data_IF_701342022458
#
_entry.id   IF_701342022458
#
_cell.length_a   1.000
_cell.length_b   1.000
_cell.length_c   1.000
_cell.angle_alpha   90.00
_cell.angle_beta   90.00
_cell.angle_gamma   90.00
#
_symmetry.space_group_name_H-M   'P 1'
#
loop_
_entity.id
_entity.type
_entity.pdbx_description
1 polymer ?
#
# COMPACT_ATOMS: atom_id res chain seq x y z
N UNK A 1 8.30 -56.54 38.26
CA UNK A 1 9.46 -55.85 38.70
C UNK A 1 9.79 -55.50 36.97
N UNK A 2 10.45 -54.90 36.70
CA UNK A 2 10.75 -53.40 35.97
C UNK A 2 11.23 -54.52 34.79
N UNK A 3 11.66 -53.95 33.71
CA UNK A 3 12.17 -53.87 32.65
C UNK A 3 11.65 -53.41 31.12
N UNK A 4 11.60 -51.88 30.92
CA UNK A 4 11.95 -51.71 29.82
C UNK A 4 12.15 -51.93 27.94
N UNK A 5 11.56 -51.25 27.63
CA UNK A 5 11.82 -50.00 27.04
C UNK A 5 12.60 -50.63 25.55
N UNK A 6 11.90 -50.36 24.48
CA UNK A 6 12.21 -50.16 22.65
C UNK A 6 11.51 -49.21 22.15
N UNK A 7 12.12 -48.26 21.55
CA UNK A 7 11.51 -46.82 20.80
C UNK A 7 11.10 -47.29 19.24
N UNK A 8 9.75 -46.90 18.95
CA UNK A 8 9.70 -46.77 17.42
C UNK A 8 9.41 -45.38 16.60
N UNK A 9 10.54 -45.07 16.92
CA UNK A 9 10.24 -43.68 16.42
C UNK A 9 9.44 -43.73 14.99
N UNK A 10 8.35 -43.01 14.99
CA UNK A 10 7.69 -42.83 13.62
C UNK A 10 8.19 -41.86 13.02
N UNK A 11 9.39 -41.69 12.58
CA UNK A 11 9.84 -40.03 11.40
C UNK A 11 8.84 -39.30 11.11
N UNK A 12 7.53 -38.91 11.35
CA UNK A 12 7.39 -37.88 10.72
C UNK A 12 8.33 -37.02 10.13
N UNK A 13 8.52 -37.34 8.52
CA UNK A 13 8.92 -36.20 7.92
C UNK A 13 8.15 -35.43 7.41
N UNK A 14 8.30 -34.55 8.28
CA UNK A 14 7.59 -32.71 8.04
C UNK A 14 8.26 -32.06 6.79
N UNK A 15 7.34 -32.31 5.74
CA UNK A 15 7.72 -31.69 4.63
C UNK A 15 7.42 -30.04 5.29
N UNK A 16 9.03 -29.93 4.74
CA UNK A 16 8.52 -28.15 5.44
C UNK A 16 8.61 -27.87 4.27
N UNK A 17 7.58 -27.36 3.86
CA UNK A 17 7.19 -26.69 2.37
C UNK A 17 7.89 -25.30 2.69
N UNK A 18 9.18 -24.99 2.24
CA UNK A 18 9.33 -23.49 2.26
C UNK A 18 8.61 -22.81 1.09
N UNK A 19 7.48 -22.44 1.80
CA UNK A 19 6.30 -21.56 0.93
C UNK A 19 7.63 -20.43 1.45
N UNK A 20 7.77 -19.84 0.03
CA UNK A 20 8.95 -18.88 0.20
C UNK A 20 8.16 -17.42 1.08
N UNK A 21 8.92 -16.94 1.60
CA UNK A 21 8.49 -16.31 2.98
C UNK A 21 8.15 -14.86 2.56
N UNK A 22 6.55 -14.52 2.57
CA UNK A 22 5.87 -13.31 2.24
C UNK A 22 7.08 -12.23 2.99
N UNK A 23 7.60 -11.05 2.34
CA UNK A 23 8.42 -10.26 2.89
C UNK A 23 7.41 -8.65 3.41
N UNK A 24 7.50 -8.55 4.42
CA UNK A 24 6.88 -7.09 4.92
C UNK A 24 7.95 -6.12 5.16
N UNK A 25 7.34 -5.11 5.03
CA UNK A 25 8.15 -3.24 5.59
C UNK A 25 7.99 -3.46 6.76
N UNK A 26 8.81 -2.92 7.52
CA UNK A 26 8.58 -2.27 8.60
C UNK A 26 7.53 -1.40 9.13
N UNK A 27 7.23 -2.17 10.01
CA UNK A 27 5.92 -1.74 10.39
C UNK A 27 5.14 -0.16 10.96
N UNK A 28 6.47 0.34 10.91
CA UNK A 28 6.64 2.28 11.10
C UNK A 28 7.46 2.90 9.72
N UNK A 29 7.22 3.48 9.01
CA UNK A 29 8.12 4.51 8.31
C UNK A 29 7.00 5.88 7.63
N UNK A 30 8.06 6.52 6.98
CA UNK A 30 7.44 7.23 6.22
C UNK A 30 7.90 7.47 4.45
N UNK A 31 6.88 7.68 3.70
CA UNK A 31 7.88 7.17 2.35
C UNK A 31 7.15 8.32 1.37
N UNK A 32 7.89 8.14 0.02
CA UNK A 32 6.78 8.99 -1.10
C UNK A 32 7.10 8.15 -1.79
N UNK A 33 5.12 8.50 -2.88
CA UNK A 33 5.04 7.49 -3.85
C UNK A 33 5.03 8.22 -5.28
N UNK A 34 5.28 8.07 -6.57
CA UNK A 34 4.54 8.63 -7.49
C UNK A 34 3.91 7.67 -8.22
N UNK A 35 2.69 8.09 -8.69
CA UNK A 35 1.47 7.02 -9.08
C UNK A 35 1.62 7.55 -10.94
N UNK A 36 1.00 6.69 -11.49
CA UNK A 36 0.71 7.17 -12.57
C UNK A 36 -0.60 6.00 -12.62
N UNK A 37 -1.94 6.42 -13.32
CA UNK A 37 -3.04 5.79 -13.43
C UNK A 37 -3.38 5.94 -14.76
N UNK A 38 -3.74 4.83 -15.72
CA UNK A 38 -3.63 4.63 -17.47
C UNK A 38 -5.40 4.09 -17.26
N UNK A 39 -6.38 4.90 -17.47
CA UNK A 39 -7.07 4.19 -17.54
C UNK A 39 -7.86 4.35 -19.59
N UNK A 40 -8.15 3.15 -20.01
CA UNK A 40 -8.09 3.56 -21.09
C UNK A 40 -9.69 3.27 -22.06
N UNK A 41 -10.45 2.96 -20.84
CA UNK A 41 -12.36 2.53 -21.29
C UNK A 41 -12.82 3.22 -20.07
N UNK A 42 -14.25 4.03 -21.12
CA UNK A 42 -14.78 4.37 -22.30
C UNK A 42 -13.63 5.35 -22.72
N UNK A 43 -12.82 6.16 -21.83
CA UNK A 43 -11.63 7.22 -22.71
C UNK A 43 -10.83 6.89 -21.96
N UNK A 44 -10.06 7.36 -22.81
CA UNK A 44 -8.04 7.63 -22.22
C UNK A 44 -8.31 8.30 -21.00
N UNK A 45 -8.17 7.72 -19.97
CA UNK A 45 -7.43 8.96 -18.59
C UNK A 45 -6.47 8.42 -18.18
N UNK A 46 -5.60 9.42 -18.14
CA UNK A 46 -4.28 9.70 -17.47
C UNK A 46 -3.83 10.04 -16.28
N UNK A 47 -3.84 10.30 -15.05
CA UNK A 47 -3.63 10.46 -13.95
C UNK A 47 -2.62 10.18 -12.85
N UNK A 48 -1.68 11.04 -13.13
CA UNK A 48 -0.33 11.00 -12.58
C UNK A 48 -0.52 12.14 -11.23
N UNK A 49 0.14 11.69 -9.72
CA UNK A 49 0.86 12.66 -8.87
C UNK A 49 1.54 11.84 -7.66
N UNK A 50 1.57 12.47 -7.01
CA UNK A 50 2.57 12.34 -5.57
C UNK A 50 1.99 12.02 -4.83
N UNK A 51 2.43 11.23 -4.07
CA UNK A 51 2.10 11.18 -2.16
C UNK A 51 2.53 10.99 -1.46
N UNK A 52 2.84 12.04 0.06
CA UNK A 52 3.25 11.48 0.93
C UNK A 52 3.05 10.62 2.25
N UNK A 53 3.21 9.31 2.27
CA UNK A 53 2.30 7.98 2.95
C UNK A 53 3.43 8.43 4.71
N UNK A 54 2.51 8.19 5.77
CA UNK A 54 3.06 7.94 6.63
C UNK A 54 2.32 6.89 7.21
N UNK A 55 2.80 5.64 8.33
CA UNK A 55 2.26 4.54 8.32
C UNK A 55 2.96 4.09 9.87
N UNK A 56 1.96 3.66 10.56
CA UNK A 56 2.27 2.66 11.93
C UNK A 56 1.42 1.99 12.45
N UNK A 57 1.58 0.83 12.48
CA UNK A 57 1.13 -0.35 12.99
C UNK A 57 0.82 -0.16 14.32
N UNK A 58 1.53 0.26 15.22
CA UNK A 58 1.44 0.63 16.37
C UNK A 58 0.48 1.43 16.81
N UNK A 59 0.27 2.60 16.73
CA UNK A 59 -0.92 3.54 16.82
C UNK A 59 -1.95 3.36 15.75
N UNK A 60 -2.02 1.94 14.94
CA UNK A 60 -2.98 1.86 13.78
C UNK A 60 -3.59 3.13 12.93
N UNK A 61 -2.50 3.90 12.57
CA UNK A 61 -2.82 4.42 11.57
C UNK A 61 -2.21 4.77 10.13
N UNK A 62 -2.36 5.28 9.39
CA UNK A 62 -1.71 5.81 7.88
C UNK A 62 -2.53 7.00 7.57
N UNK A 63 -1.69 7.77 6.74
CA UNK A 63 -1.76 9.08 6.25
C UNK A 63 -1.47 9.06 4.45
N UNK A 64 -2.44 9.89 4.01
CA UNK A 64 -1.77 9.42 2.05
C UNK A 64 -2.11 11.25 2.19
N UNK A 65 -1.43 11.85 1.84
CA UNK A 65 -1.02 13.21 1.55
C UNK A 65 -0.54 13.47 0.30
N UNK A 66 -2.05 13.52 -0.83
CA UNK A 66 -1.73 13.89 -2.28
C UNK A 66 -1.50 15.19 -2.50
N UNK A 67 -0.38 15.30 -3.46
CA UNK A 67 -0.34 16.52 -4.26
C UNK A 67 0.30 16.35 -5.82
N UNK A 68 0.45 17.31 -6.36
CA UNK A 68 0.91 17.92 -7.84
C UNK A 68 -0.34 16.85 -8.94
N UNK A 69 -1.14 15.94 -8.29
CA UNK A 69 -2.21 15.37 -9.31
C UNK A 69 -2.85 15.88 -10.47
N UNK A 70 -2.61 15.15 -11.39
CA UNK A 70 -2.85 15.52 -12.70
C UNK A 70 -3.99 14.75 -13.30
N UNK A 71 -4.94 15.28 -13.96
CA UNK A 71 -5.89 14.21 -14.60
C UNK A 71 -5.90 14.82 -16.08
N UNK A 72 -5.50 14.10 -17.05
CA UNK A 72 -5.21 14.59 -18.63
C UNK A 72 -4.27 16.05 -18.66
N UNK A 73 -3.72 16.10 -17.91
CA UNK A 73 -2.64 17.26 -17.79
C UNK A 73 -2.75 18.24 -16.78
N UNK A 74 -4.36 18.46 -16.47
CA UNK A 74 -4.82 19.31 -15.46
C UNK A 74 -4.28 19.15 -14.15
N UNK A 75 -4.18 20.09 -13.35
CA UNK A 75 -4.29 20.06 -12.07
C UNK A 75 -5.73 19.91 -11.41
N UNK A 76 -5.67 18.41 -10.51
CA UNK A 76 -7.21 18.11 -9.77
C UNK A 76 -7.13 18.34 -8.11
N UNK A 77 -7.58 18.84 -7.65
CA UNK A 77 -7.43 19.09 -6.00
C UNK A 77 -7.64 17.79 -5.57
N UNK A 78 -6.65 17.25 -4.64
CA UNK A 78 -7.00 16.11 -4.14
C UNK A 78 -7.28 16.16 -2.37
N UNK A 79 -7.94 15.38 -1.71
CA UNK A 79 -8.10 15.02 -0.29
C UNK A 79 -7.24 14.58 0.36
N UNK A 80 -6.83 15.17 1.80
CA UNK A 80 -6.08 13.65 2.41
C UNK A 80 -6.97 13.09 2.62
N UNK A 81 -6.45 11.54 3.11
CA UNK A 81 -7.08 9.94 3.55
C UNK A 81 -6.48 10.14 4.91
N UNK A 82 -6.72 9.88 6.03
CA UNK A 82 -6.12 9.66 7.25
C UNK A 82 -7.07 8.43 7.47
N UNK A 83 -6.61 7.62 7.65
CA UNK A 83 -6.70 6.00 8.15
C UNK A 83 -6.77 5.93 9.06
N UNK A 84 -7.67 5.74 10.81
CA UNK A 84 -7.44 5.43 12.18
C UNK A 84 -8.46 4.19 12.39
N UNK A 85 -7.52 3.42 11.71
CA UNK A 85 -7.79 2.07 12.24
C UNK A 85 -8.15 1.50 13.62
N UNK A 86 -7.40 2.66 14.75
CA UNK A 86 -8.01 2.24 16.20
C UNK A 86 -9.32 2.71 16.32
N UNK A 87 -9.66 3.49 16.21
CA UNK A 87 -11.21 4.24 16.01
C UNK A 87 -12.07 3.49 14.54
N UNK A 88 -11.75 2.20 13.88
CA UNK A 88 -12.34 2.09 13.09
C UNK A 88 -13.03 2.97 11.73
N UNK A 89 -12.30 4.26 11.30
CA UNK A 89 -12.32 5.19 10.14
C UNK A 89 -11.80 5.66 9.76
N UNK A 90 -12.16 5.89 8.40
CA UNK A 90 -11.47 7.09 7.42
C UNK A 90 -11.84 8.20 7.36
N UNK A 91 -11.44 8.92 7.16
CA UNK A 91 -11.31 10.16 7.19
C UNK A 91 -10.92 11.06 5.95
N UNK A 92 -11.82 11.65 4.65
CA UNK A 92 -11.08 12.19 3.83
C UNK A 92 -11.59 13.66 3.85
N UNK A 93 -10.38 14.51 3.84
CA UNK A 93 -11.13 15.94 4.16
C UNK A 93 -10.17 16.48 3.16
N UNK A 94 -10.31 17.76 2.74
CA UNK A 94 -9.86 19.60 2.29
C UNK A 94 -9.85 20.58 3.23
N UNK A 95 -8.61 20.83 3.90
CA UNK A 95 -8.74 21.98 5.03
C UNK A 95 -9.14 23.02 3.84
N UNK A 96 -9.02 23.07 2.68
CA UNK A 96 -9.39 24.55 1.86
C UNK A 96 -10.97 24.28 1.54
N UNK A 97 -11.38 23.34 1.33
CA UNK A 97 -12.88 23.49 1.06
C UNK A 97 -13.32 23.55 2.37
N UNK A 98 -13.16 23.10 3.50
CA UNK A 98 -13.49 22.68 4.69
C UNK A 98 -14.45 21.58 4.27
N UNK A 99 -14.20 20.54 3.60
CA UNK A 99 -14.75 19.52 3.75
C UNK A 99 -13.92 18.37 4.19
N UNK A 100 -14.98 17.73 4.96
CA UNK A 100 -14.58 15.93 5.78
C UNK A 100 -15.53 15.18 5.82
N UNK A 101 -15.30 13.86 4.94
CA UNK A 101 -16.09 13.00 5.23
C UNK A 101 -15.56 11.68 6.12
N UNK A 102 -16.08 11.26 7.04
CA UNK A 102 -15.91 9.50 7.66
C UNK A 102 -16.16 8.67 7.53
N UNK A 103 -15.68 7.37 7.11
CA UNK A 103 -16.47 5.93 6.22
C UNK A 103 -15.94 5.08 7.65
N UNK A 104 -16.52 3.75 7.45
CA UNK A 104 -16.18 2.71 8.33
C UNK A 104 -15.49 2.26 7.40
N UNK A 105 -14.28 1.73 8.23
CA UNK A 105 -12.83 0.90 7.91
C UNK A 105 -12.85 -0.70 8.61
N UNK A 106 -12.03 -1.51 7.77
CA UNK A 106 -11.54 -2.67 8.65
C UNK A 106 -10.35 -2.57 9.53
N UNK A 107 -9.56 -3.49 9.72
CA UNK A 107 -8.54 -4.09 10.55
C UNK A 107 -7.55 -2.96 9.69
N UNK A 108 -6.09 -2.87 10.30
CA UNK A 108 -5.39 -2.46 9.52
C UNK A 108 -4.10 -3.63 9.70
N UNK A 109 -3.72 -4.27 8.60
CA UNK A 109 -2.33 -5.12 7.93
C UNK A 109 -1.59 -4.72 8.03
N UNK A 110 -0.12 -5.57 8.68
CA UNK A 110 1.20 -5.00 7.86
C UNK A 110 1.35 -4.67 6.46
N UNK A 111 2.38 -4.33 5.84
CA UNK A 111 2.35 -3.77 4.74
C UNK A 111 3.52 -5.00 4.04
N UNK A 112 2.37 -6.14 3.61
CA UNK A 112 3.39 -6.96 3.26
C UNK A 112 3.56 -7.30 1.74
N UNK A 113 4.26 -8.23 1.25
CA UNK A 113 4.06 -8.66 -0.38
C UNK A 113 3.70 -10.34 -0.51
N UNK A 114 2.49 -10.41 -0.89
CA UNK A 114 1.99 -11.85 -0.98
C UNK A 114 3.57 -12.53 -2.16
N UNK A 115 3.42 -13.55 -1.22
CA UNK A 115 4.23 -14.77 -2.46
C UNK A 115 3.88 -15.93 -3.11
N UNK A 116 2.85 -15.41 -4.20
CA UNK A 116 2.77 -16.81 -5.32
C UNK A 116 3.56 -16.99 -6.07
N UNK A 117 4.46 -15.91 -6.74
CA UNK A 117 5.63 -16.22 -7.62
C UNK A 117 6.63 -15.00 -7.45
N UNK A 118 7.89 -15.41 -7.47
CA UNK A 118 8.90 -14.59 -7.67
C UNK A 118 9.89 -14.75 -8.50
N UNK A 119 10.39 -13.51 -9.05
CA UNK A 119 11.54 -13.94 -9.70
C UNK A 119 13.01 -14.05 -9.12
N UNK A 120 14.20 -14.00 -9.91
CA UNK A 120 15.06 -14.12 -9.33
C UNK A 120 15.54 -12.86 -9.08
N UNK A 121 16.61 -12.58 -8.16
CA UNK A 121 17.40 -11.38 -7.35
C UNK A 121 17.69 -10.63 -8.28
N UNK A 122 17.70 -9.22 -8.70
CA UNK A 122 18.33 -8.73 -10.19
C UNK A 122 18.85 -7.21 -8.91
N UNK A 123 19.54 -6.48 -9.54
CA UNK A 123 20.28 -5.61 -9.14
C UNK A 123 20.25 -4.41 -9.68
N UNK A 124 19.94 -3.20 -9.45
CA UNK A 124 19.89 -1.69 -9.47
C UNK A 124 20.60 -1.01 -9.01
N UNK A 125 21.16 0.27 -10.29
CA UNK A 125 22.57 0.67 -9.70
C UNK A 125 24.16 0.27 -10.42
N UNK A 126 24.72 0.56 -9.95
CA UNK A 126 25.87 0.42 -11.11
C UNK A 126 27.00 0.41 -9.76
N UNK A 127 28.19 -0.64 -10.33
CA UNK A 127 29.68 -0.89 -9.56
C UNK A 127 28.95 -0.75 -7.81
N UNK A 128 29.53 -0.05 -7.33
CA UNK A 128 29.23 -0.03 -5.33
C UNK A 128 28.36 0.65 -4.81
N UNK A 129 27.60 1.30 -5.89
CA UNK A 129 26.39 1.44 -5.53
C UNK A 129 25.16 0.85 -6.01
N UNK A 130 25.01 -0.87 -5.67
CA UNK A 130 24.52 -1.76 -6.07
C UNK A 130 23.12 -2.32 -5.00
N UNK A 131 22.04 -1.88 -5.68
CA UNK A 131 20.94 -2.42 -4.89
C UNK A 131 20.19 -3.70 -5.13
N UNK A 132 19.81 -4.90 -4.28
CA UNK A 132 19.54 -5.99 -4.54
C UNK A 132 18.34 -6.29 -4.49
N UNK A 133 17.29 -6.17 -5.40
CA UNK A 133 15.67 -6.27 -5.24
C UNK A 133 15.16 -7.98 -5.75
N UNK A 134 14.17 -7.44 -5.74
CA UNK A 134 13.05 -8.82 -5.90
C UNK A 134 11.64 -8.56 -6.36
N UNK A 135 11.35 -9.44 -7.37
CA UNK A 135 10.11 -8.53 -7.62
C UNK A 135 9.21 -10.20 -7.48
N UNK A 136 7.86 -9.77 -7.35
CA UNK A 136 6.94 -10.69 -6.42
C UNK A 136 5.59 -10.30 -7.36
N UNK A 137 4.88 -11.40 -8.47
CA UNK A 137 4.13 -11.56 -8.98
C UNK A 137 2.71 -12.37 -8.48
N UNK A 138 1.81 -11.64 -8.32
CA UNK A 138 0.35 -11.77 -8.01
C UNK A 138 -1.04 -12.18 -9.00
N UNK A 139 -1.22 -13.29 -9.04
CA UNK A 139 -2.77 -13.33 -10.47
C UNK A 139 -4.24 -12.94 -9.50
N UNK A 140 -4.59 -12.38 -9.55
CA UNK A 140 -6.00 -12.69 -9.21
C UNK A 140 -7.26 -12.63 -9.71
N UNK A 141 -7.48 -13.29 -10.80
CA UNK A 141 -9.10 -13.52 -11.63
C UNK A 141 -8.19 -12.37 -12.82
N UNK A 142 -8.78 -11.50 -13.08
CA UNK A 142 -8.22 -11.06 -14.44
C UNK A 142 -7.01 -9.35 -13.68
N UNK A 143 -6.53 -9.36 -12.88
CA UNK A 143 -5.67 -8.62 -12.39
C UNK A 143 -4.25 -8.87 -11.81
N UNK A 144 -3.10 -8.93 -12.23
CA UNK A 144 -1.84 -9.28 -12.09
C UNK A 144 -0.92 -7.98 -11.55
N UNK A 145 -0.48 -7.98 -10.59
CA UNK A 145 0.39 -7.23 -10.03
C UNK A 145 2.11 -7.14 -9.74
N UNK A 146 2.60 -7.01 -10.15
CA UNK A 146 4.00 -6.80 -9.82
C UNK A 146 4.60 -6.01 -8.77
N UNK A 147 4.85 -6.43 -7.49
CA UNK A 147 5.90 -6.06 -6.67
C UNK A 147 7.35 -5.66 -6.85
N UNK A 148 8.25 -4.71 -7.05
CA UNK A 148 9.68 -4.89 -6.36
C UNK A 148 10.19 -4.49 -5.23
N UNK A 149 10.77 -4.96 -4.75
CA UNK A 149 11.04 -4.90 -3.00
C UNK A 149 12.62 -4.70 -2.62
N UNK A 150 12.94 -3.94 -2.01
CA UNK A 150 14.60 -4.27 -1.39
C UNK A 150 14.73 -6.27 -0.85
N UNK A 151 15.71 -6.62 -1.45
CA UNK A 151 16.21 -8.16 -0.68
C UNK A 151 16.26 -7.98 0.94
N UNK A 152 16.87 -7.06 0.90
CA UNK A 152 17.41 -6.91 2.38
C UNK A 152 16.54 -6.60 3.55
N UNK A 153 15.43 -5.60 3.35
CA UNK A 153 14.59 -4.92 4.13
C UNK A 153 13.22 -5.06 3.70
N UNK A 154 12.75 -5.23 2.23
CA UNK A 154 11.55 -5.15 1.68
C UNK A 154 11.30 -3.86 1.83
N UNK A 155 11.62 -2.93 1.36
CA UNK A 155 11.21 -2.05 1.24
C UNK A 155 10.67 -1.56 -0.08
N UNK A 156 9.23 -1.10 -0.82
CA UNK A 156 8.85 -1.00 -1.82
C UNK A 156 9.70 -0.18 -2.80
N UNK A 157 9.86 -1.03 -3.66
CA UNK A 157 10.46 0.06 -4.97
C UNK A 157 9.81 0.75 -6.15
N UNK A 158 8.78 -0.33 -5.93
CA UNK A 158 7.44 -0.06 -7.65
C UNK A 158 6.57 -1.40 -7.23
N UNK A 159 5.38 -0.82 -7.51
CA UNK A 159 4.71 -1.42 -8.10
C UNK A 159 3.49 -1.26 -9.12
N UNK A 160 3.28 -2.18 -10.02
CA UNK A 160 2.46 -2.15 -11.29
C UNK A 160 1.40 -3.36 -11.14
N UNK A 161 -0.07 -2.58 -11.10
CA UNK A 161 -1.31 -3.37 -11.68
C UNK A 161 -1.79 -2.93 -12.71
N UNK A 162 -2.26 -4.14 -13.55
CA UNK A 162 -2.87 -4.62 -14.89
C UNK A 162 -3.86 -5.34 -14.76
N UNK A 163 -4.98 -4.26 -15.22
CA UNK A 163 -6.30 -5.16 -15.29
C UNK A 163 -6.61 -5.67 -16.76
N UNK A 164 -7.10 -7.30 -16.66
CA UNK A 164 -7.18 -7.34 -18.41
C UNK A 164 -8.47 -7.36 -19.09
N UNK A 165 -9.40 -6.90 -17.47
CA UNK A 165 -10.81 -6.92 -18.22
C UNK A 165 -11.03 -5.16 -18.36
N UNK A 166 -10.76 -4.33 -17.31
CA UNK A 166 -10.70 -3.03 -17.58
C UNK A 166 -9.19 -2.24 -18.35
N UNK A 167 -8.93 -2.10 -19.79
CA UNK A 167 -7.59 -1.98 -19.46
C UNK A 167 -6.74 -0.67 -19.09
N UNK A 168 -6.57 -1.32 -17.73
CA UNK A 168 -6.20 0.04 -16.88
C UNK A 168 -4.69 -0.74 -16.27
N UNK A 169 -4.01 0.39 -15.78
CA UNK A 169 -2.43 -0.13 -15.69
C UNK A 169 -2.24 1.26 -14.37
N UNK A 170 -2.23 0.61 -13.45
CA UNK A 170 -1.63 1.38 -12.29
C UNK A 170 -0.16 0.75 -11.66
N UNK A 171 0.60 2.45 -12.34
CA UNK A 171 2.01 2.03 -11.78
C UNK A 171 2.52 3.31 -10.65
N UNK A 172 3.19 2.17 -9.78
CA UNK A 172 3.88 3.18 -8.12
C UNK A 172 5.21 3.04 -8.57
N UNK A 173 5.72 4.47 -8.20
CA UNK A 173 7.27 4.38 -7.37
C UNK A 173 7.23 4.61 -6.65
N UNK A 174 8.06 4.03 -4.99
CA UNK A 174 8.11 4.12 -3.79
C UNK A 174 9.85 4.66 -4.09
N UNK A 175 10.13 5.96 -2.68
CA UNK A 175 11.45 6.73 -2.84
C UNK A 175 11.08 7.29 -1.09
N UNK A 176 12.24 7.53 -0.79
CA UNK A 176 13.06 8.47 0.29
C UNK A 176 12.06 7.64 1.61
N UNK A 177 12.15 6.39 1.79
CA UNK A 177 11.48 5.90 3.01
C UNK A 177 12.42 6.17 4.41
N UNK A 178 11.97 6.24 4.99
CA UNK A 178 12.36 6.52 6.28
C UNK A 178 12.10 5.97 7.24
N UNK A 179 12.69 5.07 8.20
CA UNK A 179 12.06 4.49 9.71
C UNK A 179 11.74 5.77 10.49
N UNK A 180 10.22 5.13 11.17
CA UNK A 180 9.70 5.90 12.45
C UNK A 180 8.56 6.82 11.47
N UNK A 181 8.17 7.69 12.47
CA UNK A 181 7.23 8.87 11.83
C UNK A 181 7.74 10.29 12.55
N UNK A 182 8.18 10.85 11.52
CA UNK A 182 8.91 12.30 12.40
C UNK A 182 7.76 13.29 12.90
N UNK A 183 6.94 13.26 12.66
CA UNK A 183 5.87 14.29 12.96
C UNK A 183 4.35 13.60 13.79
N UNK A 184 4.40 12.94 14.72
CA UNK A 184 2.97 12.22 15.13
C UNK A 184 1.89 12.65 14.55
N UNK A 185 1.79 14.55 14.85
CA UNK A 185 0.80 15.02 14.27
C UNK A 185 0.45 15.07 12.82
N UNK A 186 0.72 14.66 11.89
CA UNK A 186 0.60 13.78 10.74
C UNK A 186 -0.98 13.49 11.28
N UNK A 187 -1.24 12.28 12.10
CA UNK A 187 -2.27 11.60 12.15
C UNK A 187 -3.51 12.26 13.63
N UNK A 188 -3.23 13.67 13.39
CA UNK A 188 -3.98 14.32 13.98
C UNK A 188 -5.72 14.30 13.38
N UNK A 189 -6.41 13.89 14.09
CA UNK A 189 -7.76 14.39 13.09
C UNK A 189 -8.34 15.79 12.87
N UNK A 190 -8.15 16.57 12.34
CA UNK A 190 -8.48 17.87 11.86
C UNK A 190 -9.80 18.32 12.75
N UNK A 191 -9.63 19.87 13.03
CA UNK A 191 -11.09 20.59 13.41
C UNK A 191 -12.04 20.04 12.74
N UNK A 192 -12.14 20.45 11.70
CA UNK A 192 -13.35 20.37 10.34
C UNK A 192 -13.99 18.70 10.55
N UNK A 193 -13.28 17.75 10.50
CA UNK A 193 -14.05 16.15 10.72
C UNK A 193 -14.27 16.13 11.98
N UNK A 194 -14.26 17.42 13.27
CA UNK A 194 -15.27 16.66 14.52
C UNK A 194 -16.39 17.15 14.45
N UNK A 195 -16.89 17.95 13.42
CA UNK A 195 -18.39 18.95 13.19
C UNK A 195 -19.42 17.87 12.55
N UNK A 196 -18.86 16.63 11.88
CA UNK A 196 -19.29 16.29 10.50
C UNK A 196 -20.81 15.75 10.96
N UNK A 197 -21.71 16.27 10.85
CA UNK A 197 -22.74 15.81 10.38
C UNK A 197 -23.29 14.93 9.33
N UNK A 198 -23.62 13.43 9.71
CA UNK A 198 -24.32 12.58 8.41
C UNK A 198 -24.91 12.92 7.25
N UNK A 199 -24.09 14.26 6.72
CA UNK A 199 -24.57 14.44 5.18
C UNK A 199 -23.93 13.63 4.16
N UNK A 200 -24.99 12.73 3.55
CA UNK A 200 -24.56 12.03 2.25
C UNK A 200 -24.25 13.10 1.09
N UNK A 201 -23.60 13.78 1.40
CA UNK A 201 -22.88 14.85 0.06
C UNK A 201 -21.80 14.07 -0.52
N UNK A 202 -22.45 13.44 -1.39
CA UNK A 202 -21.91 12.87 -2.45
C UNK A 202 -20.18 13.46 -2.97
N UNK A 203 -19.49 12.30 -2.91
CA UNK A 203 -17.83 12.31 -3.25
C UNK A 203 -18.16 12.80 -4.53
N UNK A 204 -17.30 14.24 -5.07
CA UNK A 204 -17.27 14.59 -6.86
C UNK A 204 -16.99 13.54 -7.43
N UNK A 205 -17.60 13.09 -8.31
CA UNK A 205 -17.28 11.62 -8.93
C UNK A 205 -15.41 11.00 -9.58
N UNK A 206 -15.02 12.71 -9.47
CA UNK A 206 -14.08 12.79 -9.94
C UNK A 206 -13.11 11.82 -8.81
N UNK A 207 -12.78 12.04 -7.38
CA UNK A 207 -12.63 11.55 -6.33
C UNK A 207 -13.07 10.42 -6.09
N UNK A 208 -14.42 9.89 -6.85
CA UNK A 208 -14.52 8.28 -6.24
C UNK A 208 -13.93 7.72 -7.59
N UNK A 209 -13.11 7.89 -8.52
CA UNK A 209 -12.53 6.83 -9.31
C UNK A 209 -10.79 6.69 -9.18
N UNK A 210 -10.88 7.73 -8.05
CA UNK A 210 -8.93 8.57 -8.12
C UNK A 210 -8.09 8.18 -7.45
N UNK A 211 -8.51 6.90 -6.28
CA UNK A 211 -7.57 6.27 -5.72
C UNK A 211 -8.69 4.92 -4.69
N UNK A 212 -8.13 3.59 -5.08
CA UNK A 212 -8.04 2.53 -3.80
C UNK A 212 -6.78 2.40 -3.84
N UNK A 213 -6.62 3.01 -2.25
CA UNK A 213 -5.00 2.95 -1.39
C UNK A 213 -4.45 1.82 -1.33
N UNK A 214 -4.87 0.46 -1.75
CA UNK A 214 -4.19 -0.71 -1.28
C UNK A 214 -5.09 -1.63 -2.30
N UNK A 215 -4.57 -2.27 -3.57
CA UNK A 215 -4.12 -3.26 -3.75
C UNK A 215 -2.53 -3.72 -3.41
N UNK A 216 -2.52 -4.16 -2.16
CA UNK A 216 -0.87 -4.95 -2.59
C UNK A 216 -1.26 -6.50 -2.20
#
# INVERSE_FOLDING_TARGET
>A
MMFLLVIGLLVISTYMHTTESCCCMPEKFELHEYVEDIFTWPSAMIQTGYANISFDLEVKKSVFFFYDVKLNGKDVPTPTYLFDHSSGFLYVYDLRSKYCKKMPIGRMNPVCVPANQSTDTTHLGAAKEMLSVKTYQSTAGNQTTSTTVTKEKCYLISSELNDSEYPTSLRKQFYGTTLGIKDMSVFKIPAICKKIFWNTQEIPEVSRRVFHPFYL
#
